data_IF_135591010256
#
_entry.id   IF_135591010256
#
_cell.length_a   1.000
_cell.length_b   1.000
_cell.length_c   1.000
_cell.angle_alpha   90.00
_cell.angle_beta   90.00
_cell.angle_gamma   90.00
#
_symmetry.space_group_name_H-M   'P 1'
#
loop_
_entity.id
_entity.type
_entity.pdbx_description
1 polymer ?
#
# COMPACT_ATOMS: atom_id res chain seq x y z
N UNK A 1 23.30 10.15 18.99
CA UNK A 1 24.32 10.33 17.88
C UNK A 1 23.25 11.12 16.90
N UNK A 2 23.58 12.34 16.48
CA UNK A 2 22.42 13.25 15.73
C UNK A 2 22.64 12.43 14.29
N UNK A 3 21.47 12.16 13.82
CA UNK A 3 20.95 11.94 12.88
C UNK A 3 20.96 12.93 11.73
N UNK A 4 21.87 13.30 10.82
CA UNK A 4 21.59 14.24 9.73
C UNK A 4 20.79 14.56 9.40
N UNK A 5 20.44 15.69 8.98
CA UNK A 5 19.06 16.11 8.05
C UNK A 5 19.23 15.37 7.32
N UNK A 6 18.81 14.78 6.53
CA UNK A 6 18.86 14.55 5.15
C UNK A 6 17.63 15.10 4.18
N UNK A 7 18.97 16.32 3.26
CA UNK A 7 17.98 16.89 2.51
C UNK A 7 17.17 16.42 1.27
N UNK A 8 16.01 16.64 1.91
CA UNK A 8 14.89 15.64 0.31
C UNK A 8 15.90 16.15 -1.06
N UNK A 9 15.91 15.23 -1.59
CA UNK A 9 16.94 14.71 -2.94
C UNK A 9 16.33 15.64 -4.06
N UNK A 10 17.19 16.32 -4.46
CA UNK A 10 17.11 17.34 -5.51
C UNK A 10 16.62 16.69 -6.83
N UNK A 11 16.72 15.09 -6.96
CA UNK A 11 16.16 14.38 -8.10
C UNK A 11 15.51 13.81 -7.68
N UNK A 12 14.44 13.16 -8.77
CA UNK A 12 13.44 11.59 -8.16
C UNK A 12 14.20 10.69 -7.44
N UNK A 13 15.13 10.21 -8.64
CA UNK A 13 15.98 8.65 -7.57
C UNK A 13 16.42 8.97 -6.43
N UNK A 14 17.67 9.87 -5.56
CA UNK A 14 17.58 10.40 -4.48
C UNK A 14 16.83 9.99 -3.69
N UNK A 15 15.46 11.22 -4.30
CA UNK A 15 14.37 10.81 -2.84
C UNK A 15 13.63 10.03 -2.60
N UNK A 16 13.38 8.88 -3.71
CA UNK A 16 12.88 7.22 -4.05
C UNK A 16 14.07 7.12 -2.84
N UNK A 17 15.20 6.58 -3.47
CA UNK A 17 16.15 6.41 -2.61
C UNK A 17 16.39 6.31 -1.07
N UNK A 18 15.82 7.67 -0.53
CA UNK A 18 15.79 8.13 0.49
C UNK A 18 14.80 7.05 1.24
N UNK A 19 13.56 7.36 0.29
CA UNK A 19 12.18 7.23 1.12
C UNK A 19 12.05 5.20 1.05
N UNK A 20 12.87 4.60 0.45
CA UNK A 20 12.33 3.42 0.47
C UNK A 20 13.02 2.50 1.69
N UNK A 21 14.12 2.64 2.23
CA UNK A 21 14.68 2.47 3.82
C UNK A 21 13.08 2.69 4.91
N UNK A 22 12.73 3.54 4.66
CA UNK A 22 11.60 4.15 5.32
C UNK A 22 10.75 3.61 5.10
N UNK A 23 9.93 3.20 3.84
CA UNK A 23 8.86 3.16 4.11
C UNK A 23 8.05 2.04 4.66
N UNK A 24 8.62 0.97 4.95
CA UNK A 24 7.72 -0.06 6.16
C UNK A 24 7.31 0.39 7.12
N UNK A 25 8.01 1.87 7.96
CA UNK A 25 7.87 2.42 9.03
C UNK A 25 6.58 3.31 9.17
N UNK A 26 6.63 4.06 7.45
CA UNK A 26 5.45 5.03 7.24
C UNK A 26 4.48 4.17 7.00
N UNK A 27 4.53 3.22 6.52
CA UNK A 27 3.29 1.63 5.87
C UNK A 27 2.51 1.63 6.80
N UNK A 28 3.10 1.18 8.10
CA UNK A 28 2.88 0.21 9.46
C UNK A 28 1.81 1.33 10.19
N UNK A 29 2.73 2.47 10.27
CA UNK A 29 2.12 3.54 10.80
C UNK A 29 0.75 4.44 10.00
N UNK A 30 0.55 4.23 8.84
CA UNK A 30 -0.33 4.38 7.94
C UNK A 30 -1.78 3.41 8.44
N UNK A 31 -1.20 2.13 8.02
CA UNK A 31 -2.37 1.01 8.51
C UNK A 31 -2.98 1.53 9.86
N UNK A 32 -1.95 1.27 10.74
CA UNK A 32 -2.90 1.45 12.21
C UNK A 32 -3.66 2.75 12.39
N UNK A 33 -3.28 3.89 11.77
CA UNK A 33 -4.32 5.47 11.79
C UNK A 33 -5.58 4.75 11.25
N UNK A 34 -5.57 4.20 10.04
CA UNK A 34 -6.44 3.78 9.52
C UNK A 34 -7.66 2.53 9.68
N UNK A 35 -7.39 2.12 11.02
CA UNK A 35 -8.02 1.19 11.43
C UNK A 35 -9.97 1.26 11.54
N UNK A 36 -10.41 0.80 10.69
CA UNK A 36 -11.82 0.92 10.62
C UNK A 36 -12.52 0.35 12.13
N UNK A 37 -13.54 0.80 12.96
CA UNK A 37 -14.17 0.65 13.92
C UNK A 37 -14.46 -0.83 13.58
N UNK A 38 -15.23 -1.65 12.21
CA UNK A 38 -15.99 -2.47 12.23
C UNK A 38 -15.44 -2.86 10.67
N UNK A 39 -15.86 -4.22 10.61
CA UNK A 39 -15.49 -5.34 9.64
C UNK A 39 -14.30 -5.99 9.49
N UNK A 40 -13.59 -7.33 9.11
CA UNK A 40 -13.01 -8.11 9.78
C UNK A 40 -11.78 -7.57 9.23
N UNK A 41 -10.51 -7.23 10.28
CA UNK A 41 -9.43 -6.55 10.25
C UNK A 41 -8.20 -7.62 10.07
N UNK A 42 -7.84 -7.68 8.68
CA UNK A 42 -7.09 -8.42 8.54
C UNK A 42 -5.41 -7.84 8.69
N UNK A 43 -4.51 -7.67 9.58
CA UNK A 43 -3.26 -7.03 10.13
C UNK A 43 -2.04 -7.41 8.73
N UNK A 44 -2.14 -6.02 8.05
CA UNK A 44 -1.52 -6.09 7.30
C UNK A 44 0.42 -5.53 7.53
N UNK A 45 1.13 -5.95 7.41
CA UNK A 45 2.57 -5.49 7.40
C UNK A 45 3.56 -4.97 6.27
N UNK A 46 3.69 -3.96 5.74
CA UNK A 46 4.88 -4.47 4.71
C UNK A 46 6.29 -4.48 5.73
N UNK A 47 6.80 -5.34 5.37
CA UNK A 47 8.40 -5.86 5.60
C UNK A 47 9.45 -5.05 4.92
N UNK A 48 9.71 -5.18 4.02
CA UNK A 48 10.39 -4.57 2.98
C UNK A 48 9.86 -3.74 1.28
N UNK A 49 11.00 -2.66 1.53
CA UNK A 49 10.30 -2.52 0.03
C UNK A 49 12.07 -2.65 -1.19
N UNK A 50 11.59 -3.64 -1.88
CA UNK A 50 12.42 -3.36 -2.80
C UNK A 50 13.05 -2.08 -3.93
N UNK A 51 14.19 -2.45 -4.43
CA UNK A 51 14.76 -1.53 -5.00
C UNK A 51 14.09 -0.89 -6.20
N UNK A 52 14.03 0.62 -6.44
CA UNK A 52 13.15 1.14 -7.51
C UNK A 52 13.70 1.27 -8.84
N UNK A 53 12.89 0.82 -9.82
CA UNK A 53 12.75 0.88 -11.18
C UNK A 53 12.75 2.27 -11.33
N UNK A 54 13.18 2.74 -12.92
CA UNK A 54 12.60 4.02 -13.24
C UNK A 54 12.85 3.89 -15.18
N UNK A 55 13.06 2.85 -15.64
CA UNK A 55 12.47 2.18 -16.76
C UNK A 55 10.94 2.29 -16.96
N UNK A 56 10.69 2.13 -18.03
CA UNK A 56 9.03 1.57 -18.17
C UNK A 56 9.24 -0.05 -18.33
N UNK A 57 8.59 -0.74 -17.06
CA UNK A 57 8.59 -2.03 -17.35
C UNK A 57 8.15 -2.53 -18.94
N UNK A 58 9.08 -3.33 -19.79
CA UNK A 58 8.35 -3.94 -20.61
C UNK A 58 6.82 -4.22 -20.61
N UNK A 59 6.06 -3.85 -21.44
CA UNK A 59 5.04 -3.98 -21.50
C UNK A 59 4.99 -5.54 -22.92
N UNK A 60 5.10 -6.86 -22.02
CA UNK A 60 5.09 -8.04 -22.74
C UNK A 60 3.95 -8.26 -23.19
N UNK A 61 3.91 -8.48 -24.66
CA UNK A 61 2.81 -8.45 -25.29
C UNK A 61 1.31 -9.79 -24.50
N UNK A 62 0.65 -8.65 -24.28
CA UNK A 62 -1.02 -9.47 -23.63
C UNK A 62 -1.09 -10.35 -24.72
N UNK A 63 -0.67 -11.51 -24.98
CA UNK A 63 -1.33 -12.88 -25.66
C UNK A 63 -1.36 -12.71 -27.10
N UNK A 64 -0.58 -12.56 -27.81
CA UNK A 64 -0.46 -13.04 -29.32
C UNK A 64 0.28 -14.36 -29.62
N UNK A 65 -0.53 -15.28 -29.50
CA UNK A 65 0.21 -16.68 -29.50
C UNK A 65 1.02 -16.92 -31.16
N UNK A 66 2.15 -17.72 -31.43
CA UNK A 66 2.76 -17.85 -31.93
C UNK A 66 3.96 -17.36 -31.92
N UNK A 67 5.30 -18.03 -31.58
CA UNK A 67 5.85 -18.64 -32.35
C UNK A 67 6.72 -19.33 -31.56
N UNK A 68 6.25 -21.01 -31.74
CA UNK A 68 7.43 -22.29 -31.25
C UNK A 68 8.61 -21.90 -31.55
N UNK A 69 10.15 -21.13 -31.30
CA UNK A 69 11.28 -20.98 -31.43
C UNK A 69 11.58 -22.14 -31.41
N UNK A 70 12.30 -23.17 -31.76
CA UNK A 70 13.23 -24.40 -32.14
C UNK A 70 13.90 -24.73 -30.76
N UNK A 71 13.43 -25.32 -29.89
CA UNK A 71 14.57 -25.87 -28.95
C UNK A 71 15.45 -27.16 -29.40
N UNK A 72 16.67 -26.87 -29.42
CA UNK A 72 17.65 -28.04 -29.99
C UNK A 72 17.58 -28.49 -29.20
N UNK A 73 17.97 -30.39 -29.48
CA UNK A 73 18.04 -31.39 -28.45
C UNK A 73 19.50 -31.39 -27.94
N UNK A 74 19.38 -31.41 -26.24
CA UNK A 74 20.29 -30.93 -25.76
C UNK A 74 20.13 -32.63 -24.49
N UNK A 75 21.63 -33.08 -24.91
CA UNK A 75 21.76 -34.19 -24.51
C UNK A 75 21.42 -34.74 -23.04
N UNK A 76 20.88 -36.42 -22.59
CA UNK A 76 20.86 -36.76 -21.75
C UNK A 76 21.70 -36.78 -20.67
N UNK A 77 21.78 -35.90 -19.40
CA UNK A 77 22.52 -36.40 -18.23
C UNK A 77 22.23 -36.68 -17.11
N UNK A 78 22.68 -38.31 -16.73
CA UNK A 78 22.63 -39.13 -15.82
C UNK A 78 22.30 -38.38 -14.34
N UNK A 79 21.03 -39.02 -14.15
CA UNK A 79 20.38 -38.10 -12.55
C UNK A 79 21.23 -39.18 -11.75
N UNK A 80 21.93 -38.50 -10.55
CA UNK A 80 22.92 -38.87 -9.75
C UNK A 80 22.47 -37.89 -9.00
N UNK A 81 21.42 -37.48 -8.43
CA UNK A 81 21.39 -36.41 -7.18
C UNK A 81 20.82 -37.24 -5.92
N UNK A 82 22.05 -36.41 -5.22
CA UNK A 82 22.04 -37.08 -3.18
C UNK A 82 20.82 -36.94 -2.76
N UNK A 83 20.22 -37.76 -1.97
CA UNK A 83 19.39 -37.73 -1.14
C UNK A 83 18.64 -36.48 -0.15
N UNK A 84 17.57 -36.05 -0.85
CA UNK A 84 17.35 -34.68 0.24
C UNK A 84 17.75 -34.73 1.57
N UNK A 85 17.89 -33.92 2.35
CA UNK A 85 18.13 -34.04 4.20
C UNK A 85 16.79 -34.09 4.46
N UNK A 86 16.41 -34.84 5.84
CA UNK A 86 15.12 -34.73 6.09
C UNK A 86 14.33 -33.58 6.70
N UNK A 87 13.10 -33.57 6.23
CA UNK A 87 12.49 -32.07 7.07
C UNK A 87 12.85 -31.62 8.48
N UNK A 88 12.89 -30.73 8.32
CA UNK A 88 13.04 -29.83 9.95
C UNK A 88 11.82 -30.26 10.82
N UNK A 89 12.40 -30.53 12.10
CA UNK A 89 11.51 -31.11 12.86
C UNK A 89 10.40 -29.76 12.96
N UNK A 90 8.77 -30.28 13.33
CA UNK A 90 7.99 -29.36 13.54
C UNK A 90 8.01 -28.48 14.95
N UNK A 91 8.35 -26.91 14.89
CA UNK A 91 8.62 -26.76 16.54
C UNK A 91 7.50 -26.39 17.22
N UNK A 92 7.88 -26.74 18.67
CA UNK A 92 6.51 -26.79 19.59
C UNK A 92 5.21 -25.69 19.31
N UNK A 93 4.36 -26.25 19.63
CA UNK A 93 3.19 -24.61 19.23
C UNK A 93 3.48 -23.69 20.44
N UNK A 94 3.09 -22.51 19.84
CA UNK A 94 3.76 -21.68 21.16
C UNK A 94 2.90 -21.80 21.82
N UNK A 95 3.10 -20.94 23.49
CA UNK A 95 2.01 -21.01 24.80
C UNK A 95 1.25 -20.59 24.54
N UNK A 96 -0.15 -21.04 25.15
CA UNK A 96 -1.22 -20.36 24.56
C UNK A 96 -1.38 -18.69 25.41
N UNK A 97 -2.02 -17.65 25.06
CA UNK A 97 -1.52 -16.38 25.51
C UNK A 97 -2.97 -16.66 26.88
N UNK A 98 -2.25 -15.75 27.80
CA UNK A 98 -3.12 -15.58 29.34
C UNK A 98 -4.43 -15.14 28.77
N UNK A 99 -5.49 -16.15 29.40
CA UNK A 99 -6.55 -15.87 29.55
C UNK A 99 -7.10 -14.40 29.93
N UNK A 100 -7.50 -13.97 29.18
CA UNK A 100 -7.74 -11.94 29.49
C UNK A 100 -8.78 -12.28 30.79
N UNK A 101 -8.77 -11.11 31.37
CA UNK A 101 -10.02 -11.37 32.43
C UNK A 101 -11.40 -10.14 31.32
N UNK A 102 -12.53 -11.46 31.72
CA UNK A 102 -13.96 -11.19 31.19
C UNK A 102 -14.46 -10.12 31.14
N UNK A 103 -14.18 -9.24 30.39
CA UNK A 103 -15.04 -7.54 30.87
C UNK A 103 -16.59 -7.87 31.38
N UNK A 104 -16.97 -7.27 32.34
CA UNK A 104 -18.28 -7.10 32.83
C UNK A 104 -18.80 -6.67 31.71
N UNK A 105 -20.74 -6.89 31.89
CA UNK A 105 -21.42 -6.77 30.54
C UNK A 105 -21.51 -5.04 30.88
N UNK A 106 -21.55 -4.35 30.45
CA UNK A 106 -21.97 -3.15 29.98
C UNK A 106 -23.48 -2.61 30.56
N UNK A 107 -23.81 -1.81 31.50
CA UNK A 107 -25.07 -1.56 31.69
C UNK A 107 -25.89 -0.96 30.23
N UNK A 108 -27.26 -1.40 29.74
CA UNK A 108 -27.83 -1.15 28.66
C UNK A 108 -28.80 0.26 29.08
N UNK A 109 -28.38 1.37 29.66
CA UNK A 109 -29.38 2.23 29.98
C UNK A 109 -29.69 3.32 28.87
N UNK A 110 -30.19 2.98 28.18
CA UNK A 110 -30.96 3.76 26.80
C UNK A 110 -31.99 4.45 27.05
N UNK A 111 -31.73 5.50 28.34
CA UNK A 111 -32.83 6.47 28.31
C UNK A 111 -32.99 7.41 26.96
N UNK A 112 -33.44 7.25 25.69
CA UNK A 112 -34.22 7.95 25.01
C UNK A 112 -34.65 9.51 25.69
N UNK A 113 -34.52 10.71 24.89
CA UNK A 113 -35.21 11.88 25.64
C UNK A 113 -35.93 12.10 24.86
N UNK A 114 -37.22 11.56 25.07
CA UNK A 114 -38.61 12.30 24.56
C UNK A 114 -38.32 13.62 24.08
N UNK A 115 -38.14 13.51 22.98
CA UNK A 115 -38.68 15.61 22.12
C UNK A 115 -39.99 16.34 21.69
N UNK A 116 -40.60 16.81 22.24
CA UNK A 116 -41.88 17.18 22.09
C UNK A 116 -41.54 18.42 22.02
N UNK A 117 -42.08 18.75 20.69
CA UNK A 117 -42.00 19.93 20.04
C UNK A 117 -42.71 20.12 18.93
N UNK A 118 -43.53 20.32 18.35
CA UNK A 118 -44.04 20.45 16.71
C UNK A 118 -43.91 22.40 16.58
N UNK A 119 -42.83 22.96 15.96
CA UNK A 119 -43.43 24.00 15.62
C UNK A 119 -43.34 23.61 14.18
N UNK A 120 -44.12 23.89 13.25
CA UNK A 120 -44.06 24.15 11.92
C UNK A 120 -43.31 25.07 11.20
N UNK A 121 -42.36 25.22 10.86
CA UNK A 121 -42.03 26.56 10.15
C UNK A 121 -42.36 26.40 8.61
N UNK A 122 -42.59 27.33 7.90
CA UNK A 122 -43.18 27.60 6.79
C UNK A 122 -42.48 27.29 5.87
N UNK A 123 -42.47 26.67 4.13
CA UNK A 123 -42.02 26.28 3.38
C UNK A 123 -40.75 27.76 2.81
N UNK A 124 -39.78 28.11 3.47
CA UNK A 124 -38.82 29.12 2.70
C UNK A 124 -38.32 28.20 1.20
N UNK A 125 -38.60 28.95 -0.19
CA UNK A 125 -38.36 28.74 -1.14
C UNK A 125 -36.45 28.02 -1.13
N UNK A 126 -36.33 26.82 -1.70
CA UNK A 126 -35.59 26.74 -2.39
C UNK A 126 -34.76 27.23 -3.39
N UNK A 127 -34.08 28.06 -2.80
CA UNK A 127 -32.54 28.64 -3.78
C UNK A 127 -31.85 27.56 -3.76
N UNK A 128 -31.56 26.67 -5.27
CA UNK A 128 -30.60 25.76 -5.32
C UNK A 128 -29.29 26.14 -5.22
N UNK A 129 -28.97 25.31 -4.59
CA UNK A 129 -27.50 25.54 -3.90
C UNK A 129 -26.53 25.89 -5.06
N UNK A 130 -25.55 26.55 -4.53
CA UNK A 130 -24.71 26.54 -5.66
C UNK A 130 -23.82 25.60 -6.40
N UNK A 131 -23.88 25.33 -7.27
CA UNK A 131 -22.73 24.14 -7.90
C UNK A 131 -21.82 24.31 -7.32
N UNK A 132 -20.66 22.78 -6.47
CA UNK A 132 -19.86 22.69 -6.07
C UNK A 132 -18.87 23.24 -7.25
N UNK A 133 -18.05 24.09 -6.97
CA UNK A 133 -17.25 24.56 -7.67
C UNK A 133 -16.02 23.09 -8.33
N UNK A 134 -15.72 23.26 -9.62
CA UNK A 134 -14.84 22.31 -10.06
C UNK A 134 -13.40 22.10 -9.37
N UNK A 135 -12.91 21.10 -8.78
CA UNK A 135 -11.86 21.08 -7.85
C UNK A 135 -10.51 21.74 -8.82
N UNK A 136 -10.16 23.17 -7.55
CA UNK A 136 -9.20 24.23 -7.95
C UNK A 136 -7.54 22.77 -8.51
N UNK A 137 -7.91 23.06 -9.59
CA UNK A 137 -6.39 22.38 -10.61
C UNK A 137 -5.62 23.70 -9.91
N UNK A 138 -4.51 23.65 -9.28
CA UNK A 138 -3.56 24.13 -8.77
C UNK A 138 -2.52 24.16 -9.96
N UNK A 139 -2.92 25.83 -10.27
CA UNK A 139 -2.16 26.42 -11.38
C UNK A 139 -1.37 26.96 -10.86
N UNK A 140 -0.40 26.23 -10.49
CA UNK A 140 1.26 26.39 -10.43
C UNK A 140 1.78 25.40 -11.73
N UNK A 141 3.26 25.74 -12.23
CA UNK A 141 3.85 25.29 -13.20
C UNK A 141 4.23 24.03 -12.66
N UNK A 142 3.48 22.83 -12.80
CA UNK A 142 3.81 21.58 -12.10
C UNK A 142 4.18 20.86 -12.95
N UNK A 143 5.62 20.63 -12.47
CA UNK A 143 6.69 19.61 -13.63
C UNK A 143 6.43 18.45 -14.09
N UNK A 144 6.40 18.35 -15.66
CA UNK A 144 5.60 17.13 -16.11
C UNK A 144 5.77 15.68 -15.10
N UNK A 145 5.17 14.94 -15.07
CA UNK A 145 4.95 13.36 -13.78
C UNK A 145 5.94 12.97 -14.31
N UNK A 146 6.72 12.25 -13.30
CA UNK A 146 8.25 11.64 -13.27
C UNK A 146 7.41 10.13 -12.53
N UNK A 147 8.03 8.81 -13.54
CA UNK A 147 7.87 7.68 -13.06
C UNK A 147 8.85 6.74 -12.48
N UNK A 148 8.11 6.14 -11.07
CA UNK A 148 9.20 5.16 -10.41
C UNK A 148 7.98 4.37 -9.74
N UNK A 149 9.04 2.83 -10.21
CA UNK A 149 8.37 1.36 -9.71
C UNK A 149 9.03 1.32 -8.91
N UNK A 150 8.22 0.68 -7.70
CA UNK A 150 8.35 0.29 -6.27
C UNK A 150 7.89 -1.53 -6.11
N UNK A 151 8.55 -2.37 -5.34
CA UNK A 151 7.89 -3.44 -4.67
C UNK A 151 7.46 -3.47 -3.14
N UNK A 152 6.84 -3.93 -2.89
CA UNK A 152 6.76 -4.05 -1.32
C UNK A 152 6.37 -5.98 -1.48
N UNK A 153 7.16 -6.40 -0.39
CA UNK A 153 6.87 -7.57 0.40
C UNK A 153 5.62 -7.39 1.70
N UNK A 154 4.79 -7.88 1.38
CA UNK A 154 3.66 -7.85 2.59
C UNK A 154 3.18 -8.81 3.58
N UNK A 155 2.82 -8.90 5.00
CA UNK A 155 2.75 -9.83 5.89
C UNK A 155 0.83 -9.61 6.25
N UNK A 156 0.31 -10.20 5.58
CA UNK A 156 -1.02 -10.82 6.35
C UNK A 156 -1.21 -11.66 7.18
N UNK A 157 -2.09 -11.37 8.27
CA UNK A 157 -2.62 -12.17 9.69
C UNK A 157 -3.60 -12.52 9.24
N UNK A 158 -4.06 -13.69 8.49
CA UNK A 158 -5.51 -13.98 8.33
C UNK A 158 -5.83 -14.90 9.24
N UNK A 159 -7.25 -15.11 9.37
CA UNK A 159 -7.78 -16.58 10.38
C UNK A 159 -7.19 -17.71 10.18
N UNK A 160 -7.06 -17.74 8.88
CA UNK A 160 -5.85 -19.25 8.36
C UNK A 160 -4.44 -19.36 8.28
N UNK A 161 -3.95 -18.08 8.92
CA UNK A 161 -2.52 -18.22 9.50
C UNK A 161 -1.76 -16.66 8.08
N UNK A 162 -0.79 -17.11 8.52
CA UNK A 162 0.45 -15.70 7.78
C UNK A 162 0.43 -16.20 6.18
N UNK A 163 0.27 -14.99 5.79
CA UNK A 163 0.30 -14.84 3.78
C UNK A 163 1.29 -13.77 3.82
N UNK A 164 2.14 -14.41 2.61
CA UNK A 164 3.25 -13.43 2.47
C UNK A 164 2.80 -12.77 0.59
N UNK A 165 2.66 -11.35 0.38
CA UNK A 165 1.53 -10.95 -0.56
C UNK A 165 3.09 -9.70 -1.41
N UNK A 166 2.99 -9.56 -2.24
CA UNK A 166 3.84 -8.86 -3.25
C UNK A 166 3.04 -7.89 -4.28
N UNK A 167 3.21 -6.73 -4.04
CA UNK A 167 2.14 -5.31 -4.24
C UNK A 167 3.91 -4.93 -5.31
N UNK A 168 3.21 -4.47 -6.52
CA UNK A 168 4.31 -3.90 -7.36
C UNK A 168 3.22 -2.33 -7.58
N UNK A 169 4.10 -1.48 -7.93
CA UNK A 169 3.34 0.42 -7.12
C UNK A 169 4.15 0.72 -8.28
N UNK A 170 2.97 1.74 -8.99
CA UNK A 170 3.80 2.35 -10.20
C UNK A 170 3.33 4.23 -9.29
N UNK A 171 4.54 4.60 -9.30
CA UNK A 171 4.48 6.38 -8.72
C UNK A 171 4.41 6.91 -9.51
N UNK A 172 3.40 7.86 -9.42
CA UNK A 172 3.54 9.12 -10.53
C UNK A 172 3.89 10.42 -9.78
N UNK A 173 5.35 10.98 -9.39
CA UNK A 173 5.27 12.37 -8.74
C UNK A 173 5.36 13.46 -9.69
N UNK A 174 5.22 14.31 -9.20
CA UNK A 174 5.54 16.06 -9.90
C UNK A 174 6.50 16.48 -9.05
N UNK A 175 7.33 17.49 -9.84
CA UNK A 175 8.43 18.29 -8.99
C UNK A 175 7.56 19.80 -8.61
N UNK A 176 7.96 20.15 -7.36
CA UNK A 176 6.98 21.26 -6.54
C UNK A 176 8.25 22.10 -5.84
N UNK A 177 8.03 23.51 -5.42
CA UNK A 177 9.26 24.30 -5.70
C UNK A 177 9.99 23.37 -4.00
N UNK A 178 9.30 22.71 -3.03
CA UNK A 178 10.26 22.31 -1.67
C UNK A 178 10.37 20.88 -1.98
N UNK A 179 10.46 20.15 -3.21
CA UNK A 179 10.42 18.77 -3.56
C UNK A 179 9.44 17.89 -4.31
N UNK A 180 9.18 16.58 -3.93
CA UNK A 180 8.26 15.95 -4.87
C UNK A 180 6.49 15.96 -4.12
N UNK A 181 5.71 15.55 -5.18
CA UNK A 181 4.66 15.30 -4.50
C UNK A 181 3.86 13.99 -5.32
N UNK A 182 3.43 13.21 -4.93
CA UNK A 182 2.37 12.11 -5.39
C UNK A 182 1.35 12.27 -5.82
N UNK A 183 1.32 12.72 -7.25
CA UNK A 183 -0.14 12.75 -7.78
C UNK A 183 -1.30 11.31 -8.47
N UNK A 184 -0.37 10.57 -8.54
CA UNK A 184 -0.93 9.03 -8.65
C UNK A 184 -0.37 8.10 -8.83
N UNK A 185 -0.96 6.94 -8.09
CA UNK A 185 -0.42 5.56 -8.03
C UNK A 185 -1.32 4.66 -8.25
N UNK A 186 -0.79 3.74 -8.96
CA UNK A 186 -1.43 2.21 -9.32
C UNK A 186 -0.87 1.30 -8.66
N UNK A 187 -1.41 -0.12 -8.47
CA UNK A 187 -0.65 -1.38 -7.69
C UNK A 187 -1.37 -1.91 -8.60
N UNK A 188 -0.72 -3.32 -8.46
CA UNK A 188 -0.31 -4.49 -8.94
C UNK A 188 -0.35 -5.95 -7.45
N UNK A 189 -1.31 -6.67 -7.38
CA UNK A 189 -0.94 -7.68 -6.56
C UNK A 189 -0.63 -8.82 -7.36
N UNK A 190 0.71 -9.56 -6.68
CA UNK A 190 1.31 -10.39 -7.60
C UNK A 190 0.57 -11.90 -6.92
N UNK A 191 0.99 -12.82 -7.81
CA UNK A 191 0.17 -14.24 -7.65
C UNK A 191 0.07 -14.52 -6.44
N UNK A 192 -0.57 -15.10 -5.57
CA UNK A 192 -0.33 -15.62 -3.89
C UNK A 192 0.13 -17.21 -4.21
N UNK A 193 -0.37 -17.69 -5.47
CA UNK A 193 -0.28 -18.90 -5.42
C UNK A 193 0.34 -19.08 -7.44
N UNK A 194 1.07 -20.24 -7.63
CA UNK A 194 1.60 -20.45 -8.97
C UNK A 194 0.51 -20.65 -10.24
N UNK A 195 0.30 -20.18 -10.90
CA UNK A 195 -0.94 -20.32 -12.40
C UNK A 195 -1.76 -19.46 -11.91
N UNK A 196 -1.67 -18.52 -10.75
CA UNK A 196 -2.64 -17.29 -10.81
C UNK A 196 -2.36 -16.07 -11.64
N UNK A 197 -2.98 -15.54 -12.24
CA UNK A 197 -2.64 -14.14 -13.30
C UNK A 197 -2.61 -13.10 -12.43
N UNK A 198 -1.90 -12.16 -12.51
CA UNK A 198 -1.86 -11.30 -11.49
C UNK A 198 -3.07 -10.27 -11.63
N UNK A 199 -3.76 -9.55 -10.66
CA UNK A 199 -4.41 -9.16 -10.51
C UNK A 199 -4.29 -7.50 -11.36
N UNK A 200 -5.78 -7.23 -11.78
CA UNK A 200 -5.77 -5.59 -12.93
C UNK A 200 -4.98 -4.46 -12.12
N UNK A 201 -4.53 -3.86 -12.45
CA UNK A 201 -3.54 -2.70 -11.86
C UNK A 201 -5.26 -1.81 -10.91
N UNK A 202 -5.13 -1.67 -9.78
CA UNK A 202 -6.30 -0.18 -9.03
C UNK A 202 -5.32 0.65 -8.74
N UNK A 203 -6.00 2.14 -8.77
CA UNK A 203 -5.69 3.00 -8.11
C UNK A 203 -5.65 2.72 -7.07
N UNK A 204 -4.76 3.22 -6.30
CA UNK A 204 -4.11 2.94 -4.97
C UNK A 204 -3.13 3.93 -3.95
N UNK A 205 -3.49 5.40 -4.75
CA UNK A 205 -2.58 6.71 -4.08
C UNK A 205 -3.32 6.90 -2.46
N UNK A 206 -4.86 5.88 -2.54
CA UNK A 206 -5.46 6.39 -1.04
C UNK A 206 -5.52 5.45 -0.29
N UNK A 207 -4.57 4.28 -0.48
CA UNK A 207 -4.08 2.68 -0.06
C UNK A 207 -2.83 3.59 1.19
N UNK A 208 -3.00 2.84 2.37
CA UNK A 208 -2.35 2.69 3.08
C UNK A 208 -0.57 3.22 2.51
N UNK A 209 -0.63 2.50 1.55
CA UNK A 209 0.79 2.43 1.28
C UNK A 209 1.01 3.98 0.44
N UNK A 210 0.29 4.31 -0.14
CA UNK A 210 -0.08 5.63 -0.92
C UNK A 210 -0.35 7.03 0.28
N UNK A 211 -0.68 6.31 1.16
CA UNK A 211 -0.62 7.80 2.20
C UNK A 211 0.38 7.49 3.07
N UNK A 212 1.11 6.48 3.31
CA UNK A 212 2.81 6.66 4.06
C UNK A 212 3.40 7.12 3.55
N UNK A 213 3.40 6.82 1.43
CA UNK A 213 4.57 7.49 0.91
C UNK A 213 4.23 9.04 0.93
N UNK A 214 2.84 9.59 0.67
CA UNK A 214 2.31 11.16 0.72
C UNK A 214 3.16 11.54 1.58
N UNK A 215 2.76 10.78 3.04
CA UNK A 215 3.54 11.43 4.66
C UNK A 215 4.89 11.32 5.00
N UNK A 216 5.79 10.64 3.75
CA UNK A 216 6.85 10.42 4.09
C UNK A 216 7.27 11.76 3.02
N UNK A 217 6.65 11.95 1.65
CA UNK A 217 7.65 13.30 1.02
C UNK A 217 7.01 14.54 1.53
N UNK A 218 5.73 14.65 2.57
CA UNK A 218 5.27 16.15 3.12
C UNK A 218 6.43 16.40 4.38
N UNK A 219 7.12 14.61 5.36
CA UNK A 219 7.88 15.28 6.20
C UNK A 219 9.19 15.04 5.94
N UNK A 220 9.63 15.13 4.67
CA UNK A 220 11.05 15.23 3.84
C UNK A 220 10.79 16.79 3.61
N UNK A 221 9.83 17.20 3.10
CA UNK A 221 10.09 18.52 2.64
C UNK A 221 9.86 19.87 3.82
N UNK A 222 9.04 19.25 5.05
CA UNK A 222 9.35 20.06 5.92
C UNK A 222 10.48 19.93 7.08
N UNK A 223 11.79 18.89 6.79
CA UNK A 223 12.94 19.47 7.16
C UNK A 223 13.95 20.04 6.15
N UNK A 224 13.26 20.18 5.07
CA UNK A 224 14.70 20.69 4.33
C UNK A 224 13.95 22.62 4.26
N UNK A 225 13.60 22.58 5.23
CA UNK A 225 13.09 23.97 5.79
C UNK A 225 13.84 24.31 6.89
#
# INVERSE_FOLDING_TARGET
MASTPKACGDDLESTIGQMLPQLPAYANRAFHRRRPPQEPYTPTYVILAGKPEFEPLPIGDWGTGGSVGSVGSVGSVGSNLPPLPPPPTPLPPPPLPPTLPVLPPYPVDMRVPQWSGGTSVPRSSEAEPPSPSPPRVPTGETGEPQQAFITTLERQYTPNGVVFLQRFHWLFLTKVADGWELVQMFSIQGPTQAGQPPTPPEESRDSFIGEAIRSWLQDCRSQSQ
#
